data_IF_151159069436
#
_entry.id   IF_151159069436
#
_cell.length_a   1.000
_cell.length_b   1.000
_cell.length_c   1.000
_cell.angle_alpha   90.00
_cell.angle_beta   90.00
_cell.angle_gamma   90.00
#
_symmetry.space_group_name_H-M   'P 1'
#
loop_
_entity.id
_entity.type
_entity.pdbx_description
1 polymer ?
#
# COMPACT_ATOMS: atom_id res chain seq x y z
N UNK A 1 1.42 -12.69 -14.11
CA UNK A 1 2.32 -12.94 -13.15
C UNK A 1 3.02 -11.63 -12.74
N UNK A 2 3.27 -11.39 -11.52
CA UNK A 2 3.86 -9.87 -10.64
C UNK A 2 5.10 -10.33 -10.49
N UNK A 3 5.74 -8.92 -10.69
CA UNK A 3 6.61 -8.58 -10.35
C UNK A 3 7.09 -7.25 -9.58
N UNK A 4 7.89 -8.06 -8.43
CA UNK A 4 8.51 -6.89 -7.24
C UNK A 4 9.42 -5.80 -7.52
N UNK A 5 9.64 -4.78 -7.67
CA UNK A 5 10.80 -3.93 -7.51
C UNK A 5 10.91 -3.16 -6.52
N UNK A 6 11.76 -3.61 -5.28
CA UNK A 6 12.03 -2.65 -4.45
C UNK A 6 12.19 -0.88 -4.40
N UNK A 7 12.14 -0.49 -5.62
CA UNK A 7 12.46 1.29 -5.61
C UNK A 7 10.81 1.70 -5.40
N UNK A 8 11.05 3.02 -5.26
CA UNK A 8 9.67 3.83 -4.77
C UNK A 8 9.43 4.09 -6.44
N UNK A 9 7.95 4.70 -6.62
CA UNK A 9 8.05 5.34 -8.01
C UNK A 9 8.30 6.49 -8.24
N UNK A 10 8.65 6.94 -7.05
CA UNK A 10 8.63 8.12 -6.99
C UNK A 10 9.79 8.62 -5.46
N UNK A 11 10.91 9.78 -5.63
CA UNK A 11 11.88 9.86 -4.66
C UNK A 11 10.46 10.31 -3.56
N UNK A 12 10.67 10.22 -2.55
CA UNK A 12 10.50 10.66 -0.77
C UNK A 12 11.44 11.29 -0.41
N UNK A 13 11.50 12.35 0.35
CA UNK A 13 12.78 12.67 1.63
C UNK A 13 11.72 12.88 2.72
N UNK A 14 11.81 12.66 4.06
CA UNK A 14 11.79 12.48 5.03
C UNK A 14 12.43 13.45 5.64
N UNK A 15 12.03 14.94 6.27
CA UNK A 15 13.10 15.66 7.06
C UNK A 15 13.03 15.68 8.33
N UNK A 16 12.07 15.76 8.80
CA UNK A 16 11.38 15.12 10.56
C UNK A 16 10.37 14.40 10.98
N UNK A 17 10.82 13.33 11.89
CA UNK A 17 9.98 12.50 12.31
C UNK A 17 8.07 13.13 12.74
N UNK A 18 7.25 12.92 12.07
CA UNK A 18 6.08 13.76 12.48
C UNK A 18 4.98 12.83 12.88
N UNK A 19 4.15 12.45 14.10
CA UNK A 19 3.19 11.45 14.36
C UNK A 19 1.95 11.81 14.29
N UNK A 20 1.48 12.82 13.91
CA UNK A 20 0.33 13.29 13.44
C UNK A 20 0.38 13.15 12.00
N UNK A 21 0.89 13.35 11.84
CA UNK A 21 1.15 13.30 9.27
C UNK A 21 0.93 11.95 9.53
N UNK A 22 1.94 10.77 10.72
CA UNK A 22 2.55 9.37 10.31
C UNK A 22 0.62 8.70 10.15
N UNK A 23 -0.22 9.52 11.46
CA UNK A 23 -1.44 8.79 11.76
C UNK A 23 -2.55 9.01 10.82
N UNK A 24 -2.47 9.94 10.00
CA UNK A 24 -2.88 10.27 8.94
C UNK A 24 -2.67 9.15 7.52
N UNK A 25 -1.71 9.24 7.26
CA UNK A 25 -0.99 8.52 6.34
C UNK A 25 -0.97 6.76 6.14
N UNK A 26 -1.10 6.65 7.59
CA UNK A 26 -1.73 4.79 8.02
C UNK A 26 -2.75 4.64 7.82
N UNK A 27 -4.07 5.73 8.06
CA UNK A 27 -5.04 5.59 7.70
C UNK A 27 -5.84 5.82 6.29
N UNK A 28 -5.07 5.88 5.16
CA UNK A 28 -4.89 5.86 3.94
C UNK A 28 -4.51 4.45 3.31
N UNK A 29 -3.34 4.56 4.58
CA UNK A 29 -3.22 2.50 3.48
C UNK A 29 -3.63 1.58 4.02
N UNK A 30 -4.60 2.33 5.39
CA UNK A 30 -5.12 0.60 5.77
C UNK A 30 -7.44 1.24 6.26
N UNK A 31 -7.43 2.31 6.42
CA UNK A 31 -8.71 2.71 6.38
C UNK A 31 -9.83 2.10 5.80
N UNK A 32 -10.65 2.09 5.99
CA UNK A 32 -12.03 1.34 4.90
C UNK A 32 -11.75 2.26 3.75
N UNK A 33 -11.83 3.48 3.39
CA UNK A 33 -11.12 3.72 1.83
C UNK A 33 -9.87 4.01 1.16
N UNK A 34 -9.17 3.27 2.34
CA UNK A 34 -7.50 3.26 1.74
C UNK A 34 -6.94 2.86 0.58
N UNK A 35 -5.81 2.94 0.61
CA UNK A 35 -5.90 2.38 -1.05
C UNK A 35 -5.72 1.12 -1.06
N UNK A 36 -5.44 0.26 -0.23
CA UNK A 36 -4.98 -1.36 0.35
C UNK A 36 -6.15 -1.63 -0.29
N UNK A 37 -7.58 -1.13 0.68
CA UNK A 37 -8.54 -1.57 -0.03
C UNK A 37 -9.64 -1.74 -1.37
N UNK A 38 -8.75 -0.55 -1.78
CA UNK A 38 -9.13 0.10 -3.71
C UNK A 38 -8.28 -1.09 -3.90
N UNK A 39 -6.91 -1.45 -3.99
CA UNK A 39 -6.21 -2.23 -4.81
C UNK A 39 -6.80 -3.91 -4.27
N UNK A 40 -7.60 -4.36 -3.46
CA UNK A 40 -7.78 -5.61 -3.33
C UNK A 40 -9.28 -5.79 -3.84
N UNK A 41 -9.81 -4.64 -3.49
CA UNK A 41 -11.38 -4.59 -4.55
C UNK A 41 -11.43 -4.93 -5.95
N UNK A 42 -10.20 -4.05 -6.66
CA UNK A 42 -10.40 -4.53 -8.13
C UNK A 42 -9.53 -5.64 -8.55
N UNK A 43 -8.53 -6.21 -7.63
CA UNK A 43 -8.10 -7.31 -7.88
C UNK A 43 -9.11 -8.50 -8.15
N UNK A 44 -9.79 -8.28 -7.09
CA UNK A 44 -10.62 -9.53 -6.75
C UNK A 44 -11.89 -9.43 -7.72
N UNK A 45 -12.63 -8.14 -8.50
CA UNK A 45 -13.35 -8.10 -9.22
C UNK A 45 -12.81 -8.55 -10.67
N UNK A 46 -11.46 -8.50 -10.68
CA UNK A 46 -11.25 -9.61 -12.00
C UNK A 46 -11.28 -10.42 -12.07
N UNK A 47 -11.28 -11.42 -10.84
CA UNK A 47 -11.38 -12.88 -11.11
C UNK A 47 -12.80 -13.38 -11.26
N UNK A 48 -13.78 -12.34 -11.17
CA UNK A 48 -14.95 -13.03 -11.71
C UNK A 48 -15.49 -11.91 -12.71
N UNK A 49 -14.92 -11.30 -13.39
CA UNK A 49 -15.10 -10.65 -14.79
C UNK A 49 -15.15 -11.45 -15.94
N UNK A 50 -16.11 -11.39 -16.92
CA UNK A 50 -16.62 -12.16 -18.35
C UNK A 50 -16.14 -11.77 -18.98
N UNK A 51 -15.46 -10.54 -19.69
CA UNK A 51 -15.13 -9.62 -20.24
C UNK A 51 -13.38 -8.97 -20.56
N UNK A 52 -12.45 -9.83 -21.23
CA UNK A 52 -11.50 -9.60 -21.15
C UNK A 52 -10.85 -8.16 -20.87
N UNK A 53 -11.46 -7.65 -21.80
CA UNK A 53 -11.24 -6.16 -21.88
C UNK A 53 -10.95 -5.40 -20.43
N UNK A 54 -12.08 -5.22 -19.70
CA UNK A 54 -12.59 -4.95 -18.32
C UNK A 54 -11.36 -5.54 -17.62
N UNK A 55 -11.26 -7.03 -17.43
CA UNK A 55 -10.79 -7.78 -16.76
C UNK A 55 -9.19 -7.10 -17.02
N UNK A 56 -8.41 -6.62 -17.92
CA UNK A 56 -7.09 -5.95 -18.22
C UNK A 56 -7.21 -4.33 -17.45
N UNK A 57 -8.20 -3.54 -17.45
CA UNK A 57 -8.69 -2.28 -16.90
C UNK A 57 -8.38 -2.32 -15.23
N UNK A 58 -8.99 -3.44 -14.96
CA UNK A 58 -9.16 -3.59 -13.69
C UNK A 58 -7.56 -4.30 -12.87
N UNK A 59 -7.09 -4.88 -13.75
CA UNK A 59 -5.75 -5.38 -13.79
C UNK A 59 -4.80 -3.68 -13.37
N UNK A 60 -5.13 -2.97 -14.56
CA UNK A 60 -4.07 -1.84 -14.13
C UNK A 60 -3.97 -1.08 -13.26
N UNK A 61 -5.61 -0.87 -13.14
CA UNK A 61 -6.18 0.60 -12.01
C UNK A 61 -5.51 -0.29 -10.56
N UNK A 62 -5.82 -1.92 -10.19
CA UNK A 62 -5.64 -2.63 -9.02
C UNK A 62 -4.05 -2.64 -8.58
N UNK A 63 -2.86 -2.97 -10.04
CA UNK A 63 -1.76 -2.47 -9.60
C UNK A 63 -0.97 -1.07 -9.34
N UNK A 64 -1.92 0.31 -10.16
CA UNK A 64 -1.59 1.52 -9.70
C UNK A 64 -1.79 1.87 -8.58
N UNK A 65 -2.98 0.92 -7.77
CA UNK A 65 -3.27 1.53 -6.08
C UNK A 65 -2.11 0.45 -5.42
N UNK A 66 -1.62 -0.44 -5.82
CA UNK A 66 -0.95 -1.33 -5.29
C UNK A 66 0.29 -1.02 -5.33
N UNK A 67 0.90 0.59 -5.87
CA UNK A 67 2.37 0.48 -5.93
C UNK A 67 2.32 1.79 -5.20
N UNK A 68 0.64 2.67 -4.74
CA UNK A 68 1.04 4.01 -3.92
C UNK A 68 1.28 3.30 -2.57
N UNK A 69 1.19 2.00 -2.18
CA UNK A 69 1.47 1.25 -1.06
C UNK A 69 3.34 1.62 -0.58
N UNK A 70 4.14 1.75 -1.68
CA UNK A 70 5.81 1.80 -1.73
C UNK A 70 5.54 3.40 -0.73
N UNK A 71 4.72 4.52 -0.54
CA UNK A 71 5.30 5.59 0.33
C UNK A 71 5.88 5.77 1.14
N UNK A 72 5.67 4.34 2.34
CA UNK A 72 6.10 4.53 3.56
C UNK A 72 7.63 3.99 3.86
N UNK A 73 8.75 5.07 4.77
CA UNK A 73 9.47 4.38 4.95
C UNK A 73 10.14 3.63 5.56
N UNK A 74 10.37 2.72 5.43
CA UNK A 74 10.50 1.05 5.75
C UNK A 74 10.99 1.30 7.34
N UNK A 75 11.34 2.52 7.92
CA UNK A 75 12.60 3.11 9.46
C UNK A 75 11.65 2.77 10.83
N UNK A 76 10.51 2.63 10.59
CA UNK A 76 9.35 2.89 11.70
C UNK A 76 8.80 0.89 12.54
N UNK A 77 9.33 -0.06 11.60
CA UNK A 77 8.89 -1.36 12.23
C UNK A 77 9.73 -1.97 12.29
N UNK A 78 10.96 -1.50 13.14
CA UNK A 78 11.99 -2.88 13.69
C UNK A 78 12.40 -1.77 15.08
N UNK A 79 11.31 -1.58 16.10
CA UNK A 79 11.59 -1.86 17.26
C UNK A 79 10.76 -1.32 18.52
N UNK A 80 9.95 -2.99 18.42
CA UNK A 80 9.04 -3.25 19.32
C UNK A 80 9.45 -5.15 19.65
N UNK A 81 10.55 -5.10 20.53
CA UNK A 81 10.24 -6.55 20.95
C UNK A 81 11.30 -7.00 22.23
N UNK A 82 10.61 -6.78 23.39
CA UNK A 82 11.50 -7.46 24.36
C UNK A 82 12.16 -6.89 25.42
N UNK A 83 11.91 -5.35 25.95
CA UNK A 83 12.28 -5.55 27.57
C UNK A 83 11.26 -5.31 28.96
N UNK A 84 10.82 -5.91 29.54
CA UNK A 84 9.83 -5.78 30.81
C UNK A 84 8.88 -7.33 30.96
N UNK A 85 9.77 -8.36 31.61
CA UNK A 85 8.90 -8.75 32.84
C UNK A 85 10.24 -9.09 33.59
N UNK A 86 10.31 -8.76 34.92
CA UNK A 86 11.03 -9.28 36.06
C UNK A 86 11.75 -10.74 36.16
#
# INVERSE_FOLDING_TARGET
>A
MWHYEKRLIRPIKVQRPDPAAASVIISQLGGPHGELGAATRYLSQRYSMPYGEIAGILTDVGTEESKWRKKLPRQYLRRRSFSHIG
#
